data_IF_995096533494
#
_entry.id   IF_995096533494
#
_cell.length_a   1.000
_cell.length_b   1.000
_cell.length_c   1.000
_cell.angle_alpha   90.00
_cell.angle_beta   90.00
_cell.angle_gamma   90.00
#
_symmetry.space_group_name_H-M   'P 1'
#
loop_
_entity.id
_entity.type
_entity.pdbx_description
1 polymer ?
#
# COMPACT_ATOMS: atom_id res chain seq x y z
N UNK A 1 -6.96 7.66 -22.85
CA UNK A 1 -7.50 8.25 -22.27
C UNK A 1 -7.48 7.56 -21.05
N UNK A 2 -6.44 7.17 -19.97
CA UNK A 2 -6.37 6.08 -18.96
C UNK A 2 -5.42 5.96 -17.88
N UNK A 3 -4.17 6.31 -18.58
CA UNK A 3 -2.99 6.19 -17.62
C UNK A 3 -2.99 6.60 -16.41
N UNK A 4 -3.27 7.98 -16.51
CA UNK A 4 -2.62 8.97 -16.03
C UNK A 4 -4.33 8.86 -14.34
N UNK A 5 -5.24 8.58 -14.80
CA UNK A 5 -6.05 8.05 -13.60
C UNK A 5 -6.19 7.16 -13.13
N UNK A 6 -5.86 5.69 -14.22
CA UNK A 6 -5.09 4.50 -13.01
C UNK A 6 -4.13 4.97 -11.89
N UNK A 7 -2.94 5.38 -12.40
CA UNK A 7 -2.07 6.09 -11.53
C UNK A 7 -2.31 6.99 -10.56
N UNK A 8 -3.71 7.58 -10.49
CA UNK A 8 -4.33 8.17 -9.17
C UNK A 8 -4.81 7.60 -8.51
N UNK A 9 -6.06 6.36 -8.98
CA UNK A 9 -6.74 5.57 -8.33
C UNK A 9 -5.60 4.78 -7.99
N UNK A 10 -4.49 4.04 -8.45
CA UNK A 10 -3.39 3.46 -7.78
C UNK A 10 -2.79 4.04 -6.52
N UNK A 11 -2.18 5.61 -6.59
CA UNK A 11 -2.10 6.17 -5.86
C UNK A 11 -2.94 6.41 -4.34
N UNK A 12 -4.40 6.21 -4.73
CA UNK A 12 -5.12 6.27 -3.18
C UNK A 12 -5.05 5.21 -2.71
N UNK A 13 -5.27 4.17 -3.46
CA UNK A 13 -5.27 2.61 -2.96
C UNK A 13 -4.01 2.28 -2.03
N UNK A 14 -2.77 3.01 -2.80
CA UNK A 14 -1.40 2.75 -1.85
C UNK A 14 -1.01 3.59 -0.83
N UNK A 15 -1.81 4.88 -0.75
CA UNK A 15 -2.07 5.89 0.58
C UNK A 15 -2.46 5.00 1.91
N UNK A 16 -3.95 4.45 0.92
CA UNK A 16 -4.64 3.66 2.06
C UNK A 16 -4.58 2.78 2.33
N UNK A 17 -3.91 1.58 1.77
CA UNK A 17 -3.46 0.16 2.05
C UNK A 17 -2.36 0.72 2.73
N UNK A 18 -1.08 1.42 2.71
CA UNK A 18 -0.17 1.92 3.92
C UNK A 18 -0.51 2.77 5.51
N UNK A 19 -1.29 3.65 5.12
CA UNK A 19 -1.73 3.88 6.16
C UNK A 19 -2.60 2.95 7.13
N UNK A 20 -3.06 2.35 6.61
CA UNK A 20 -4.03 0.81 7.15
C UNK A 20 -3.18 -0.24 7.62
N UNK A 21 -1.83 -0.20 6.99
CA UNK A 21 -1.10 -1.10 7.57
C UNK A 21 0.07 -0.44 8.53
N UNK A 22 0.18 0.86 9.00
CA UNK A 22 0.78 1.52 9.53
C UNK A 22 -0.48 1.25 11.38
N UNK A 23 -1.23 1.63 10.68
CA UNK A 23 -2.10 1.84 12.01
C UNK A 23 -2.32 -0.02 12.66
N UNK A 24 -2.61 -0.79 11.64
CA UNK A 24 -2.80 -2.39 12.70
C UNK A 24 -1.92 -3.14 11.81
N UNK A 25 -0.99 -2.98 11.71
CA UNK A 25 -0.33 -4.01 10.60
C UNK A 25 -0.08 -5.38 11.05
N UNK A 26 -0.84 -6.38 12.10
CA UNK A 26 -0.95 -7.36 12.49
C UNK A 26 -2.59 -7.66 11.44
N UNK A 27 -3.46 -6.83 11.68
CA UNK A 27 -4.71 -7.31 11.66
C UNK A 27 -4.83 -6.87 9.87
N UNK A 28 -4.42 -5.87 9.49
CA UNK A 28 -4.59 -5.44 7.57
C UNK A 28 -3.68 -6.93 7.45
N UNK A 29 -2.17 -7.00 7.50
CA UNK A 29 -1.76 -8.72 6.83
C UNK A 29 -2.77 -9.63 6.94
N UNK A 30 -3.29 -9.90 8.20
CA UNK A 30 -4.04 -11.18 8.50
C UNK A 30 -5.28 -11.35 7.79
N UNK A 31 -5.87 -9.81 7.29
CA UNK A 31 -7.62 -10.00 6.22
C UNK A 31 -6.64 -10.06 4.97
N UNK A 32 -5.73 -10.04 4.26
CA UNK A 32 -4.99 -10.59 3.29
C UNK A 32 -4.57 -12.09 2.89
N UNK A 33 -4.29 -12.62 4.30
CA UNK A 33 -3.99 -14.00 4.30
C UNK A 33 -4.80 -14.90 3.81
N UNK A 34 -6.45 -14.01 2.92
CA UNK A 34 -7.28 -14.87 2.48
C UNK A 34 -7.00 -14.89 0.82
N UNK A 35 -5.85 -14.17 0.31
CA UNK A 35 -5.41 -13.87 -0.94
C UNK A 35 -4.48 -15.02 -1.44
N UNK A 36 -4.03 -14.99 -2.67
CA UNK A 36 -3.12 -15.82 -3.28
C UNK A 36 -1.88 -16.10 -2.48
N UNK A 37 -1.09 -16.70 -2.63
CA UNK A 37 0.05 -17.72 -1.78
C UNK A 37 1.20 -16.66 -1.41
N UNK A 38 1.65 -15.87 -2.22
CA UNK A 38 2.11 -14.73 -2.16
C UNK A 38 2.22 -13.82 -0.93
N UNK A 39 0.76 -13.26 -1.53
CA UNK A 39 0.46 -12.55 -0.44
C UNK A 39 0.44 -13.30 1.17
N UNK A 40 -0.09 -14.27 1.09
CA UNK A 40 0.05 -14.85 2.11
C UNK A 40 1.35 -15.57 2.64
N UNK A 41 2.11 -15.54 2.39
CA UNK A 41 3.90 -15.84 2.64
C UNK A 41 4.33 -14.36 3.45
N UNK A 42 4.02 -13.44 2.58
CA UNK A 42 4.43 -12.27 2.79
C UNK A 42 3.37 -11.39 4.15
N UNK A 43 2.52 -12.01 4.00
CA UNK A 43 1.50 -11.54 5.63
C UNK A 43 2.18 -12.28 6.60
N UNK A 44 2.64 -13.57 6.44
CA UNK A 44 2.71 -14.55 7.52
C UNK A 44 4.36 -13.94 8.36
N UNK A 45 5.20 -13.44 7.27
CA UNK A 45 6.59 -12.98 7.87
C UNK A 45 6.31 -11.34 8.24
N UNK A 46 5.25 -10.91 7.92
CA UNK A 46 5.59 -9.15 8.49
C UNK A 46 4.06 -9.83 10.00
N UNK A 47 3.36 -10.73 10.17
CA UNK A 47 2.57 -10.37 11.42
C UNK A 47 3.50 -11.27 12.35
N UNK A 48 4.76 -11.57 11.96
CA UNK A 48 5.64 -12.38 12.65
C UNK A 48 6.89 -11.23 13.51
N UNK A 49 6.77 -10.11 12.41
CA UNK A 49 7.79 -9.35 12.80
C UNK A 49 6.73 -7.59 12.52
N UNK A 50 6.22 -7.17 13.43
CA UNK A 50 5.53 -5.62 13.73
C UNK A 50 6.45 -4.33 12.86
N UNK A 51 7.68 -4.74 13.51
CA UNK A 51 8.65 -3.84 13.15
C UNK A 51 8.93 -3.84 11.67
N UNK A 52 9.70 -4.84 10.77
CA UNK A 52 9.35 -5.05 9.44
C UNK A 52 8.19 -4.57 8.70
N UNK A 53 6.72 -5.39 9.05
CA UNK A 53 5.13 -4.64 8.96
C UNK A 53 5.14 -3.23 8.59
N UNK A 54 5.30 -2.50 9.92
CA UNK A 54 5.47 -1.33 9.71
C UNK A 54 6.62 -0.62 8.66
N UNK A 55 7.39 -0.96 8.54
CA UNK A 55 8.96 -0.27 7.44
C UNK A 55 8.00 -0.54 5.98
N UNK A 56 7.36 -1.51 5.65
CA UNK A 56 7.20 -2.13 4.59
C UNK A 56 5.96 -1.42 4.37
N UNK A 57 4.85 -1.22 5.36
CA UNK A 57 3.49 -0.13 5.29
C UNK A 57 4.15 1.26 5.13
N UNK A 58 5.10 1.89 5.77
CA UNK A 58 5.70 2.92 5.48
C UNK A 58 5.70 3.55 4.11
N UNK A 59 6.99 2.22 3.59
CA UNK A 59 7.50 2.56 2.07
C UNK A 59 6.44 2.38 1.25
N UNK A 60 5.32 1.83 0.98
CA UNK A 60 4.39 1.52 0.52
C UNK A 60 3.24 3.07 0.39
N UNK A 61 3.16 3.30 1.55
CA UNK A 61 2.68 5.05 1.90
C UNK A 61 2.87 6.12 1.19
N UNK A 62 4.71 5.99 1.24
CA UNK A 62 5.46 7.09 1.03
C UNK A 62 5.72 7.22 -0.93
N UNK A 63 5.41 5.81 -1.64
CA UNK A 63 5.23 5.42 -2.69
C UNK A 63 4.01 6.23 -3.02
N UNK A 64 2.92 5.80 -2.43
CA UNK A 64 1.72 6.37 -2.98
C UNK A 64 1.27 7.94 -3.01
N UNK A 65 2.10 8.02 -1.92
CA UNK A 65 2.36 10.08 -1.96
C UNK A 65 3.08 10.73 -2.82
N UNK A 66 4.48 9.98 -3.21
CA UNK A 66 5.14 10.43 -4.34
C UNK A 66 4.48 10.40 -6.17
N UNK A 67 3.80 9.40 -6.20
CA UNK A 67 2.92 8.98 -6.99
C UNK A 67 1.99 9.90 -7.21
N UNK A 68 1.10 10.20 -6.48
CA UNK A 68 0.16 10.96 -6.06
C UNK A 68 0.65 12.47 -6.58
N UNK A 69 1.69 12.82 -6.19
CA UNK A 69 2.41 13.84 -6.26
C UNK A 69 2.76 14.77 -7.71
N UNK A 70 3.13 13.37 -8.12
CA UNK A 70 3.65 13.46 -9.65
C UNK A 70 2.53 13.78 -10.75
N UNK A 71 1.07 13.49 -9.78
CA UNK A 71 0.05 13.63 -10.87
C UNK A 71 -0.39 15.18 -11.00
N UNK A 72 0.45 16.00 -11.43
CA UNK A 72 0.05 17.78 -11.78
C UNK A 72 -1.15 17.22 -13.02
N UNK A 73 -2.58 18.10 -12.75
CA UNK A 73 -3.29 18.32 -13.96
C UNK A 73 -2.91 19.07 -14.89
N UNK A 74 -3.29 18.40 -16.05
CA UNK A 74 -3.10 19.29 -17.23
C UNK A 74 -4.00 20.29 -17.17
N UNK A 75 -3.79 21.56 -16.33
CA UNK A 75 -4.39 22.85 -16.59
C UNK A 75 -3.53 23.56 -17.82
N UNK A 76 -3.68 23.51 -19.10
CA UNK A 76 -3.48 24.40 -20.09
C UNK A 76 -4.55 24.23 -21.02
#
# INVERSE_FOLDING_TARGET
MTTRRFTQIAGLFLIGDGVMGLIKPRWHSLLWSLGPELARAATEELAAHPNTARAVYLVEAVLGVVLASQQTPDVY
#
